data_IF_327452034773
#
_entry.id   IF_327452034773
#
_cell.length_a   1.000
_cell.length_b   1.000
_cell.length_c   1.000
_cell.angle_alpha   90.00
_cell.angle_beta   90.00
_cell.angle_gamma   90.00
#
_symmetry.space_group_name_H-M   'P 1'
#
loop_
_entity.id
_entity.type
_entity.pdbx_description
1 polymer ?
#
# COMPACT_ATOMS: atom_id res chain seq x y z
N UNK A 1 -13.61 19.69 -17.00
CA UNK A 1 -14.14 18.90 -16.27
C UNK A 1 -15.54 19.97 -15.83
N UNK A 2 -16.87 20.08 -16.79
CA UNK A 2 -18.39 20.59 -16.24
C UNK A 2 -19.14 19.75 -15.33
N UNK A 3 -18.62 20.36 -13.81
CA UNK A 3 -19.50 19.63 -13.05
C UNK A 3 -20.50 20.23 -12.62
N UNK A 4 -21.02 21.48 -13.18
CA UNK A 4 -22.41 22.20 -13.02
C UNK A 4 -22.17 23.36 -12.06
N UNK A 5 -22.59 24.40 -12.34
CA UNK A 5 -22.55 25.34 -11.73
C UNK A 5 -22.80 25.39 -9.66
N UNK A 6 -23.84 24.77 -9.66
CA UNK A 6 -23.61 24.41 -8.02
C UNK A 6 -23.35 24.26 -7.15
N UNK A 7 -22.25 22.73 -7.83
CA UNK A 7 -21.67 21.90 -7.51
C UNK A 7 -19.91 23.05 -7.35
N UNK A 8 -19.93 23.80 -8.33
CA UNK A 8 -18.70 24.71 -8.05
C UNK A 8 -19.07 25.85 -7.23
N UNK A 9 -20.08 26.27 -7.06
CA UNK A 9 -20.70 27.38 -6.08
C UNK A 9 -20.62 27.01 -4.80
N UNK A 10 -20.85 25.77 -4.28
CA UNK A 10 -21.00 25.10 -2.99
C UNK A 10 -19.33 24.42 -2.58
N UNK A 11 -18.36 24.06 -3.41
CA UNK A 11 -17.04 23.96 -2.92
C UNK A 11 -16.93 25.41 -3.17
N UNK A 12 -16.82 26.23 -3.77
CA UNK A 12 -16.13 27.54 -3.73
C UNK A 12 -17.06 28.25 -2.09
N UNK A 13 -17.84 28.25 -1.79
CA UNK A 13 -18.76 28.77 -0.15
C UNK A 13 -17.64 27.67 0.66
N UNK A 14 -17.25 26.47 0.55
CA UNK A 14 -16.52 25.73 2.04
C UNK A 14 -15.05 26.07 1.57
N UNK A 15 -14.47 26.32 0.52
CA UNK A 15 -13.07 26.55 0.62
C UNK A 15 -12.53 28.19 0.23
N UNK A 16 -13.85 28.69 0.25
CA UNK A 16 -13.50 30.12 0.48
C UNK A 16 -13.08 31.15 1.52
N UNK A 17 -11.81 31.78 2.02
CA UNK A 17 -11.01 32.41 2.75
C UNK A 17 -11.14 31.32 4.24
N UNK A 18 -10.48 30.45 4.04
CA UNK A 18 -10.71 29.61 5.50
C UNK A 18 -9.00 29.90 6.20
N UNK A 19 -9.25 29.97 7.58
CA UNK A 19 -8.91 30.74 8.57
C UNK A 19 -8.73 29.53 9.60
N UNK A 20 -7.21 29.47 10.00
CA UNK A 20 -7.04 28.46 11.06
C UNK A 20 -6.32 29.17 12.63
N UNK A 21 -6.47 28.73 13.30
CA UNK A 21 -6.01 28.98 14.81
C UNK A 21 -5.12 27.82 15.53
N UNK A 22 -4.51 28.24 15.53
CA UNK A 22 -3.01 26.73 16.55
C UNK A 22 -3.11 27.20 17.59
N UNK A 23 -3.78 26.17 18.55
CA UNK A 23 -3.62 26.22 19.67
C UNK A 23 -2.22 25.32 20.49
N UNK A 24 -1.78 26.15 20.89
CA UNK A 24 -0.22 25.55 21.76
C UNK A 24 -0.06 26.08 23.59
N UNK A 25 -0.51 24.97 24.10
CA UNK A 25 -0.38 24.63 25.76
C UNK A 25 -1.83 25.28 25.83
N UNK A 26 -3.10 25.81 25.33
CA UNK A 26 -4.07 26.17 26.02
C UNK A 26 -4.01 27.60 25.57
N UNK A 27 -3.39 27.68 24.70
CA UNK A 27 -3.15 29.60 24.16
C UNK A 27 -3.43 29.01 22.68
N UNK A 28 -4.59 29.84 22.22
CA UNK A 28 -4.88 29.91 20.35
C UNK A 28 -4.16 31.35 19.93
N UNK A 29 -3.49 31.23 18.85
CA UNK A 29 -2.78 31.74 17.82
C UNK A 29 -3.64 33.10 17.55
N UNK A 30 -3.48 34.01 16.63
CA UNK A 30 -4.54 34.84 16.23
C UNK A 30 -4.56 33.79 15.02
N UNK A 31 -5.68 33.92 14.03
CA UNK A 31 -5.97 33.66 12.78
C UNK A 31 -5.23 33.87 11.64
N UNK A 32 -4.87 32.39 11.10
CA UNK A 32 -3.93 32.10 10.04
C UNK A 32 -4.85 31.63 8.82
N UNK A 33 -4.62 32.55 7.66
CA UNK A 33 -5.41 32.66 6.62
C UNK A 33 -4.79 31.12 5.64
N UNK A 34 -5.68 30.35 5.14
CA UNK A 34 -5.15 29.00 4.57
C UNK A 34 -5.50 29.54 3.04
N UNK A 35 -4.16 30.10 2.68
CA UNK A 35 -4.25 30.02 1.21
C UNK A 35 -4.32 28.49 0.59
N UNK A 36 -3.52 27.65 0.88
CA UNK A 36 -3.49 26.46 0.21
C UNK A 36 -3.77 25.43 0.69
N UNK A 37 -4.40 23.95 0.25
CA UNK A 37 -4.64 22.46 0.91
C UNK A 37 -5.96 22.40 1.07
N UNK A 38 -6.46 21.52 1.71
CA UNK A 38 -7.24 20.84 1.86
C UNK A 38 -7.80 20.53 3.38
N UNK A 39 -8.93 20.98 4.59
CA UNK A 39 -8.71 20.48 5.73
C UNK A 39 -8.83 19.14 5.86
N UNK A 40 -7.98 18.95 6.80
CA UNK A 40 -7.20 17.52 7.80
C UNK A 40 -9.47 17.11 8.38
N UNK A 41 -9.71 16.01 8.67
CA UNK A 41 -10.65 15.86 9.13
C UNK A 41 -12.38 16.22 8.38
N UNK A 42 -12.17 16.65 7.32
CA UNK A 42 -12.53 17.00 6.60
C UNK A 42 -13.56 15.87 5.49
N UNK A 43 -14.81 15.33 5.59
CA UNK A 43 -14.84 14.07 4.34
C UNK A 43 -14.66 14.51 3.02
N UNK A 44 -15.27 15.59 3.00
CA UNK A 44 -15.02 15.77 1.68
C UNK A 44 -13.40 16.18 0.97
N UNK A 45 -12.43 16.64 1.53
CA UNK A 45 -11.30 16.63 1.21
C UNK A 45 -10.47 15.72 0.42
N UNK A 46 -10.58 14.62 1.00
CA UNK A 46 -10.12 12.96 0.36
C UNK A 46 -10.64 13.11 -1.32
N UNK A 47 -12.08 13.56 -1.45
CA UNK A 47 -12.65 12.99 -2.67
C UNK A 47 -11.70 14.45 -3.76
N UNK A 48 -11.70 15.53 -2.78
CA UNK A 48 -11.67 16.72 -4.07
C UNK A 48 -10.05 16.36 -3.94
N UNK A 49 -8.85 16.05 -3.55
CA UNK A 49 -7.77 15.55 -3.88
C UNK A 49 -7.41 14.26 -4.78
N UNK A 50 -8.35 13.26 -4.25
CA UNK A 50 -8.35 12.20 -5.77
C UNK A 50 -8.92 13.25 -6.89
N UNK A 51 -9.91 14.14 -7.22
CA UNK A 51 -10.30 14.66 -7.99
C UNK A 51 -9.07 15.49 -9.11
N UNK A 52 -8.64 16.18 -8.03
CA UNK A 52 -7.24 17.12 -8.47
C UNK A 52 -6.13 15.98 -9.01
N UNK A 53 -5.72 14.74 -8.59
CA UNK A 53 -4.60 13.81 -9.18
C UNK A 53 -5.38 13.13 -10.35
N UNK A 54 -6.79 12.68 -10.59
CA UNK A 54 -7.01 11.98 -12.09
C UNK A 54 -6.80 13.01 -12.29
N UNK A 55 -6.52 14.61 -12.87
CA UNK A 55 -6.12 14.76 -13.77
C UNK A 55 -4.61 14.76 -14.48
N UNK A 56 -3.62 14.36 -13.59
CA UNK A 56 -2.35 14.12 -14.19
C UNK A 56 -2.09 12.04 -14.34
N UNK A 57 -2.87 11.63 -13.40
CA UNK A 57 -3.01 10.40 -13.89
C UNK A 57 -3.72 10.20 -15.17
N UNK A 58 -4.61 10.56 -15.67
CA UNK A 58 -5.31 10.61 -16.95
C UNK A 58 -4.25 11.23 -18.01
N UNK A 59 -3.54 11.81 -18.32
CA UNK A 59 -2.41 12.81 -18.81
C UNK A 59 -1.43 11.37 -19.15
N UNK A 60 -1.02 11.20 -17.70
CA UNK A 60 -0.13 9.78 -17.79
C UNK A 60 -0.34 8.77 -18.50
N UNK A 61 -1.63 8.19 -18.37
CA UNK A 61 -2.42 6.95 -18.93
C UNK A 61 -2.78 7.38 -20.44
N UNK A 62 -2.67 8.53 -20.82
CA UNK A 62 -2.86 8.68 -22.33
C UNK A 62 -1.88 9.16 -23.13
N UNK A 63 -0.78 9.71 -22.30
CA UNK A 63 0.99 9.82 -22.80
C UNK A 63 1.32 8.64 -23.88
N UNK A 64 1.43 8.51 -24.75
CA UNK A 64 2.18 7.51 -25.67
C UNK A 64 3.50 7.76 -25.10
N UNK A 65 4.43 8.43 -25.30
CA UNK A 65 5.99 8.11 -24.54
C UNK A 65 6.14 7.95 -23.32
N UNK A 66 5.21 7.48 -22.54
CA UNK A 66 5.13 7.47 -21.37
C UNK A 66 4.89 5.65 -21.58
N UNK A 67 5.34 4.66 -21.69
CA UNK A 67 5.09 3.55 -21.80
C UNK A 67 5.13 2.48 -20.26
N UNK A 68 4.31 1.82 -20.54
CA UNK A 68 3.85 1.06 -19.20
C UNK A 68 4.19 -0.12 -19.52
N UNK A 69 3.34 -1.45 -18.99
CA UNK A 69 4.28 -2.47 -18.30
C UNK A 69 2.80 -3.02 -18.63
N UNK A 70 3.17 -4.01 -19.88
CA UNK A 70 1.95 -4.56 -20.88
C UNK A 70 1.90 -6.16 -19.80
N UNK A 71 0.72 -6.00 -19.38
CA UNK A 71 0.67 -7.75 -19.04
C UNK A 71 -0.94 -8.23 -19.53
N UNK A 72 -0.60 -9.52 -20.46
CA UNK A 72 -1.92 -9.63 -21.22
C UNK A 72 -2.09 -8.74 -22.24
N UNK A 73 -3.69 -8.59 -22.54
CA UNK A 73 -4.13 -7.32 -23.80
C UNK A 73 -4.13 -6.05 -22.82
N UNK A 74 -3.64 -5.38 -21.78
CA UNK A 74 -3.78 -4.56 -20.71
C UNK A 74 -1.86 -3.59 -21.07
N UNK A 75 -2.24 -2.33 -20.39
CA UNK A 75 -1.04 -1.66 -20.31
C UNK A 75 -1.19 -1.30 -18.94
N UNK A 76 -0.26 -1.52 -18.14
CA UNK A 76 -0.24 -0.34 -16.77
C UNK A 76 0.64 0.47 -16.79
N UNK A 77 0.34 1.68 -16.39
CA UNK A 77 1.47 2.61 -16.14
C UNK A 77 1.54 3.32 -15.21
N UNK A 78 0.28 3.32 -14.19
CA UNK A 78 0.44 3.85 -12.75
C UNK A 78 -0.75 3.02 -11.55
N UNK A 79 -0.58 2.90 -10.47
CA UNK A 79 -1.18 2.77 -9.54
C UNK A 79 -0.98 4.18 -8.42
N UNK A 80 -2.51 4.40 -8.00
CA UNK A 80 -2.54 5.58 -6.83
C UNK A 80 -3.23 5.18 -5.91
N UNK A 81 -2.90 5.44 -4.91
CA UNK A 81 -4.19 4.98 -3.27
C UNK A 81 -3.38 6.32 -2.52
N UNK A 82 -4.64 6.87 -2.81
CA UNK A 82 -4.68 8.51 -1.99
C UNK A 82 -3.05 9.02 -2.49
N UNK A 83 -2.38 9.55 -1.47
CA UNK A 83 -0.72 10.51 -2.15
C UNK A 83 -0.10 9.35 -2.16
N UNK A 84 0.08 8.31 -2.30
CA UNK A 84 1.12 7.00 -2.29
C UNK A 84 0.53 6.38 -3.89
N UNK A 85 1.67 7.14 -4.92
CA UNK A 85 1.68 6.40 -6.54
C UNK A 85 3.07 5.85 -6.65
N UNK A 86 2.51 5.03 -7.59
CA UNK A 86 3.43 3.71 -8.24
C UNK A 86 3.40 4.21 -9.55
N UNK A 87 4.26 4.29 -10.08
CA UNK A 87 4.78 3.87 -11.67
C UNK A 87 5.35 2.98 -12.60
N UNK A 88 4.86 2.41 -13.31
CA UNK A 88 5.51 0.89 -13.97
C UNK A 88 6.11 1.84 -15.63
N UNK A 89 7.00 1.86 -15.41
CA UNK A 89 7.53 1.82 -16.75
C UNK A 89 8.53 0.70 -17.47
N UNK A 90 8.12 0.39 -18.98
CA UNK A 90 9.19 -0.11 -19.57
C UNK A 90 9.96 0.65 -20.59
N UNK A 91 11.63 0.14 -20.57
CA UNK A 91 12.94 0.93 -20.90
C UNK A 91 13.04 2.26 -20.42
N UNK A 92 13.33 1.84 -19.24
CA UNK A 92 13.18 3.44 -17.90
C UNK A 92 14.63 4.24 -18.64
N UNK A 93 15.34 3.71 -19.34
CA UNK A 93 16.70 4.76 -19.80
C UNK A 93 16.29 5.56 -20.97
N UNK A 94 15.57 5.39 -21.55
CA UNK A 94 15.12 6.05 -22.75
C UNK A 94 13.75 7.01 -22.40
N UNK A 95 12.89 6.57 -21.76
CA UNK A 95 11.66 7.27 -21.31
C UNK A 95 10.98 7.07 -20.08
N UNK A 96 12.05 7.31 -19.09
CA UNK A 96 11.67 7.57 -17.70
C UNK A 96 11.66 9.29 -17.20
N UNK A 97 12.68 9.94 -18.63
CA UNK A 97 12.48 11.69 -18.08
C UNK A 97 10.96 12.12 -18.60
N UNK A 98 10.70 11.66 -19.46
CA UNK A 98 8.99 11.51 -19.95
C UNK A 98 8.09 11.90 -18.60
N UNK A 99 7.97 10.56 -18.02
CA UNK A 99 7.24 10.83 -16.37
C UNK A 99 8.08 11.76 -16.04
N UNK A 100 9.50 12.13 -15.51
CA UNK A 100 9.59 13.25 -14.83
C UNK A 100 8.78 14.29 -15.07
N UNK A 101 8.85 14.57 -16.46
CA UNK A 101 8.66 15.78 -16.81
C UNK A 101 7.32 16.26 -16.70
N UNK A 102 5.99 15.42 -17.31
CA UNK A 102 4.84 15.24 -16.98
C UNK A 102 4.94 15.69 -15.50
N UNK A 103 5.22 14.98 -14.61
CA UNK A 103 4.86 15.22 -12.96
C UNK A 103 5.55 17.02 -12.26
N UNK A 104 6.46 17.33 -13.20
CA UNK A 104 6.86 18.54 -12.77
C UNK A 104 6.14 19.22 -13.83
N UNK A 105 6.05 19.58 -14.80
CA UNK A 105 4.69 20.36 -15.47
C UNK A 105 3.48 20.30 -14.57
N UNK A 106 2.78 18.77 -13.98
CA UNK A 106 1.61 18.42 -13.47
C UNK A 106 1.81 19.77 -12.27
N UNK A 107 3.08 19.74 -11.16
CA UNK A 107 3.08 20.01 -9.94
C UNK A 107 2.96 21.79 -10.48
N UNK A 108 4.07 22.04 -11.38
CA UNK A 108 4.14 23.40 -11.45
C UNK A 108 2.66 24.35 -11.35
N UNK A 109 1.76 23.44 -12.33
CA UNK A 109 0.08 24.02 -12.52
C UNK A 109 -0.52 24.00 -10.91
N UNK A 110 -0.94 22.84 -10.25
CA UNK A 110 -1.27 22.36 -9.16
C UNK A 110 -0.58 23.05 -8.16
N UNK A 111 0.32 23.52 -8.24
CA UNK A 111 1.43 24.21 -6.55
C UNK A 111 1.74 23.06 -6.16
N UNK A 112 2.50 21.80 -6.38
CA UNK A 112 3.06 20.79 -6.06
C UNK A 112 4.35 20.37 -6.45
N UNK A 113 5.01 20.19 -5.45
CA UNK A 113 7.12 20.01 -5.80
C UNK A 113 7.09 18.29 -5.36
N UNK A 114 7.41 17.52 -6.22
CA UNK A 114 8.03 15.70 -6.41
C UNK A 114 9.13 16.16 -5.35
N UNK A 115 8.93 14.80 -3.92
CA UNK A 115 9.57 14.70 -3.09
C UNK A 115 10.48 13.76 -3.76
N UNK A 116 11.88 14.15 -4.26
CA UNK A 116 12.75 13.28 -4.93
C UNK A 116 13.33 12.65 -4.07
N UNK A 117 13.72 13.22 -2.51
CA UNK A 117 14.34 12.10 -1.38
C UNK A 117 13.51 11.17 -1.55
N UNK A 118 12.02 11.20 -1.22
CA UNK A 118 11.06 10.34 -0.97
C UNK A 118 10.94 9.25 -1.92
N UNK A 119 10.93 9.82 -3.12
CA UNK A 119 10.90 8.88 -4.41
C UNK A 119 11.97 7.47 -4.64
N UNK A 120 11.61 6.15 -4.47
CA UNK A 120 12.46 5.21 -4.67
C UNK A 120 11.92 4.64 -6.14
N UNK A 121 13.45 3.91 -6.75
CA UNK A 121 13.77 3.64 -7.76
C UNK A 121 13.48 2.12 -7.10
N UNK A 122 12.95 1.54 -8.19
CA UNK A 122 13.41 -0.47 -8.22
C UNK A 122 13.52 -0.83 -9.20
N UNK A 123 14.56 -1.20 -9.55
CA UNK A 123 15.05 -1.70 -10.82
C UNK A 123 15.31 -3.61 -11.18
N UNK A 124 14.80 -3.61 -12.30
CA UNK A 124 14.96 -5.73 -12.50
C UNK A 124 15.92 -5.22 -13.75
N UNK A 125 16.52 -6.41 -13.58
CA UNK A 125 17.40 -6.94 -15.26
C UNK A 125 18.25 -5.95 -15.56
N UNK A 126 18.44 -5.06 -14.76
CA UNK A 126 19.65 -3.65 -15.50
C UNK A 126 21.39 -3.76 -14.67
N UNK A 127 22.08 -3.78 -15.42
CA UNK A 127 23.32 -3.85 -15.08
C UNK A 127 23.66 -2.58 -14.08
N UNK A 128 24.83 -2.71 -13.18
CA UNK A 128 24.91 -1.75 -12.44
C UNK A 128 25.11 -0.20 -12.80
N UNK A 129 25.91 -0.42 -13.89
CA UNK A 129 26.03 0.70 -15.30
C UNK A 129 25.03 1.54 -15.13
N UNK A 130 23.76 0.73 -15.54
CA UNK A 130 23.01 1.40 -16.14
C UNK A 130 21.69 1.92 -15.08
N UNK A 131 22.04 0.70 -13.77
CA UNK A 131 21.26 1.86 -12.83
C UNK A 131 21.90 3.01 -12.42
N UNK A 132 23.37 2.95 -12.26
CA UNK A 132 24.05 4.15 -11.87
C UNK A 132 23.67 5.60 -12.95
N UNK A 133 23.63 5.32 -14.43
CA UNK A 133 23.25 6.20 -15.44
C UNK A 133 21.22 6.48 -15.17
N UNK A 134 20.68 5.67 -14.52
CA UNK A 134 19.15 5.98 -14.67
C UNK A 134 19.32 6.96 -13.53
N UNK A 135 19.45 6.34 -12.55
CA UNK A 135 20.22 7.26 -10.80
C UNK A 135 20.54 8.99 -11.44
N UNK A 136 21.47 9.22 -12.20
CA UNK A 136 21.78 10.34 -12.80
C UNK A 136 20.44 10.98 -13.52
N UNK A 137 19.98 10.44 -14.84
CA UNK A 137 18.81 10.57 -15.76
C UNK A 137 18.10 11.09 -14.82
N UNK A 138 17.03 10.66 -14.23
CA UNK A 138 15.75 10.92 -13.29
C UNK A 138 16.29 11.50 -11.93
N UNK A 139 17.14 11.44 -11.51
CA UNK A 139 17.52 12.14 -10.26
C UNK A 139 16.86 11.35 -9.34
N UNK A 140 16.99 10.17 -8.76
CA UNK A 140 15.97 9.22 -8.37
C UNK A 140 17.09 8.07 -7.71
N UNK A 141 17.00 8.07 -5.98
CA UNK A 141 17.99 6.53 -5.73
C UNK A 141 17.32 5.64 -6.08
N UNK A 142 17.96 4.61 -7.04
CA UNK A 142 17.99 3.46 -7.10
C UNK A 142 17.78 2.25 -5.78
N UNK A 143 17.00 1.20 -5.24
CA UNK A 143 17.05 0.69 -4.33
C UNK A 143 16.82 -0.62 -4.40
N UNK A 144 17.26 -1.57 -3.41
CA UNK A 144 16.87 -3.18 -3.79
C UNK A 144 15.51 -3.82 -3.49
N UNK A 145 15.40 -3.09 -1.99
CA UNK A 145 13.87 -2.64 -1.73
C UNK A 145 13.19 -1.13 -1.64
N UNK A 146 11.50 -1.25 -1.65
CA UNK A 146 10.72 -0.46 -1.55
C UNK A 146 9.85 -0.67 -0.90
N UNK A 147 9.27 -0.31 0.40
CA UNK A 147 7.82 -0.39 0.90
C UNK A 147 6.73 0.27 0.27
N UNK A 148 5.60 -0.78 0.25
CA UNK A 148 4.42 0.18 -0.69
C UNK A 148 3.66 -0.85 0.44
N UNK A 149 2.41 0.46 0.68
CA UNK A 149 0.93 0.23 1.54
C UNK A 149 1.58 -0.83 2.04
N UNK A 150 2.63 -0.73 3.77
CA UNK A 150 3.22 -2.01 4.33
C UNK A 150 3.56 -3.19 3.72
N UNK A 151 3.97 -3.10 2.49
CA UNK A 151 4.33 -4.82 1.74
C UNK A 151 5.87 -4.14 1.02
N UNK A 152 6.93 -4.74 1.74
CA UNK A 152 8.28 -5.00 0.88
C UNK A 152 8.24 -5.63 -0.50
N UNK A 153 8.65 -4.65 -0.94
CA UNK A 153 8.69 -5.24 -2.70
C UNK A 153 10.03 -5.02 -3.34
N UNK A 154 10.88 -6.30 -3.87
CA UNK A 154 12.32 -6.57 -4.28
C UNK A 154 11.65 -7.21 -5.53
N UNK A 155 13.15 -7.12 -6.59
CA UNK A 155 13.01 -7.60 -8.27
C UNK A 155 12.99 -8.86 -8.24
N UNK A 156 13.37 -9.39 -6.92
CA UNK A 156 13.31 -10.66 -6.96
C UNK A 156 12.28 -11.67 -6.36
N UNK A 157 11.63 -12.58 -6.57
CA UNK A 157 10.13 -13.41 -6.09
C UNK A 157 10.51 -14.04 -4.71
N UNK A 158 11.97 -14.60 -4.82
CA UNK A 158 12.13 -15.75 -3.76
C UNK A 158 12.15 -14.55 -2.55
N UNK A 159 12.97 -13.21 -2.55
CA UNK A 159 13.01 -12.29 -1.69
C UNK A 159 11.82 -11.85 -0.95
N UNK A 160 10.69 -12.11 -1.65
CA UNK A 160 8.79 -11.30 -1.24
C UNK A 160 8.68 -12.45 -0.04
N UNK A 161 8.70 -13.69 0.08
CA UNK A 161 8.56 -14.04 1.31
C UNK A 161 9.07 -14.12 2.47
N UNK A 162 10.46 -13.47 2.66
CA UNK A 162 11.51 -13.18 3.48
C UNK A 162 10.96 -12.29 4.23
N UNK A 163 11.15 -11.22 2.87
CA UNK A 163 10.72 -9.69 3.37
C UNK A 163 9.58 -9.60 4.12
N UNK A 164 8.50 -9.88 3.79
CA UNK A 164 7.01 -9.84 4.23
C UNK A 164 6.57 -11.16 5.40
N UNK A 165 6.67 -12.46 4.96
CA UNK A 165 5.89 -13.52 6.06
C UNK A 165 7.04 -13.45 6.77
N UNK A 166 8.06 -13.52 6.72
CA UNK A 166 9.16 -14.09 7.83
C UNK A 166 9.22 -13.11 8.73
N UNK A 167 9.57 -12.32 8.33
CA UNK A 167 9.34 -10.53 9.15
C UNK A 167 8.04 -10.63 9.99
N UNK A 168 6.70 -10.86 9.32
CA UNK A 168 5.51 -10.52 9.88
C UNK A 168 5.62 -12.03 11.28
N UNK A 169 5.97 -12.78 11.11
CA UNK A 169 6.12 -14.36 12.04
C UNK A 169 7.55 -13.52 13.08
N UNK A 170 8.16 -13.01 12.92
CA UNK A 170 8.75 -12.45 13.96
C UNK A 170 8.04 -11.36 14.47
N UNK A 171 7.40 -10.70 14.36
CA UNK A 171 6.47 -9.88 14.70
C UNK A 171 5.25 -10.62 15.67
N UNK A 172 4.46 -11.22 15.12
CA UNK A 172 3.69 -12.35 15.53
C UNK A 172 4.43 -12.70 17.01
N UNK A 173 4.98 -13.28 16.82
CA UNK A 173 6.34 -13.81 18.20
C UNK A 173 6.19 -12.57 19.29
N UNK A 174 6.91 -11.74 18.59
CA UNK A 174 6.89 -10.52 19.89
C UNK A 174 5.48 -9.69 20.21
N UNK A 175 4.30 -9.88 19.54
CA UNK A 175 3.22 -9.36 19.66
C UNK A 175 2.98 -10.23 21.18
N UNK A 176 2.49 -11.68 20.49
CA UNK A 176 2.27 -12.24 21.95
C UNK A 176 3.02 -12.84 22.89
N UNK A 177 4.35 -12.73 22.73
CA UNK A 177 5.17 -12.28 24.39
C UNK A 177 4.59 -11.31 24.95
N UNK A 178 4.13 -10.12 24.52
CA UNK A 178 3.71 -8.75 25.08
C UNK A 178 2.20 -9.18 25.31
N UNK A 179 1.56 -9.99 24.92
CA UNK A 179 -0.03 -10.10 25.20
C UNK A 179 0.06 -11.43 26.60
N UNK A 180 0.64 -12.31 26.20
CA UNK A 180 1.38 -13.29 26.85
C UNK A 180 1.13 -12.70 28.63
N UNK A 181 2.08 -11.37 29.02
CA UNK A 181 1.69 -11.00 30.12
C UNK A 181 0.13 -10.34 30.84
N UNK A 182 -0.76 -10.81 29.63
CA UNK A 182 -1.75 -9.88 30.43
C UNK A 182 -2.41 -11.09 31.19
N UNK A 183 -2.37 -12.30 31.50
CA UNK A 183 -3.06 -13.54 32.09
C UNK A 183 -4.12 -13.61 31.32
N UNK A 184 -4.57 -14.09 30.30
CA UNK A 184 -5.62 -14.19 29.42
C UNK A 184 -6.33 -15.64 29.79
N UNK A 185 -7.51 -15.52 29.62
CA UNK A 185 -8.18 -16.98 30.04
C UNK A 185 -8.13 -17.68 28.76
N UNK A 186 -8.63 -18.65 28.62
CA UNK A 186 -8.42 -19.76 26.87
C UNK A 186 -9.36 -19.25 26.29
N UNK A 187 -10.01 -18.62 26.48
CA UNK A 187 -11.33 -18.02 25.01
C UNK A 187 -11.04 -16.68 24.96
N UNK A 188 -10.23 -15.68 25.91
CA UNK A 188 -9.57 -14.71 25.46
C UNK A 188 -8.33 -14.75 25.15
N UNK A 189 -7.26 -15.81 24.61
CA UNK A 189 -6.28 -15.64 24.01
C UNK A 189 -6.61 -16.74 22.66
N UNK A 190 -7.61 -17.19 22.17
CA UNK A 190 -8.22 -17.34 21.18
C UNK A 190 -8.57 -16.19 20.25
N UNK A 191 -9.48 -15.13 21.17
CA UNK A 191 -9.71 -13.83 20.87
C UNK A 191 -9.14 -12.97 20.01
N UNK A 192 -8.24 -12.86 21.04
CA UNK A 192 -6.04 -11.67 20.77
C UNK A 192 -5.87 -12.47 19.47
N UNK A 193 -6.04 -13.76 19.26
CA UNK A 193 -5.79 -14.55 18.08
C UNK A 193 -6.25 -13.90 16.78
N UNK A 194 -7.93 -14.19 17.02
CA UNK A 194 -8.59 -13.57 15.88
C UNK A 194 -8.57 -12.24 15.75
N UNK A 195 -8.43 -11.55 16.59
CA UNK A 195 -8.38 -10.03 16.82
C UNK A 195 -7.43 -8.79 16.32
N UNK A 196 -5.85 -10.00 16.45
CA UNK A 196 -4.70 -8.92 16.23
C UNK A 196 -3.90 -9.74 14.70
N UNK A 197 -4.10 -11.42 15.31
CA UNK A 197 -3.09 -11.99 14.30
C UNK A 197 -3.80 -12.02 13.23
N UNK A 198 -4.80 -12.70 13.02
CA UNK A 198 -5.54 -13.05 11.40
C UNK A 198 -5.89 -12.23 10.61
N UNK A 199 -6.21 -11.22 11.31
CA UNK A 199 -6.16 -9.62 10.21
C UNK A 199 -4.83 -9.48 9.59
N UNK A 200 -3.56 -9.36 10.45
CA UNK A 200 -2.08 -9.05 9.52
C UNK A 200 -2.19 -10.01 8.57
N UNK A 201 -1.97 -11.09 9.07
CA UNK A 201 -2.05 -12.74 7.78
C UNK A 201 -2.78 -12.51 6.67
N UNK A 202 -3.60 -12.48 6.63
CA UNK A 202 -5.07 -12.07 5.98
C UNK A 202 -4.87 -10.74 4.42
N UNK A 203 -4.17 -9.56 5.36
CA UNK A 203 -3.38 -8.85 4.62
C UNK A 203 -2.51 -9.23 3.41
N UNK A 204 -1.80 -9.93 4.29
CA UNK A 204 -0.42 -10.27 3.75
C UNK A 204 -1.19 -11.43 2.83
N UNK A 205 -1.53 -12.46 2.81
CA UNK A 205 -2.14 -13.37 1.48
C UNK A 205 -2.85 -12.94 0.71
N UNK A 206 -4.06 -11.70 0.79
CA UNK A 206 -4.65 -11.17 0.40
C UNK A 206 -3.88 -10.51 -0.83
N UNK A 207 -2.77 -10.05 -0.54
CA UNK A 207 -1.79 -8.72 -1.49
C UNK A 207 -0.79 -9.74 -1.71
N UNK A 208 0.17 -10.13 -1.59
CA UNK A 208 1.26 -11.45 -2.01
C UNK A 208 0.37 -12.44 -2.31
N UNK A 209 0.76 -12.95 -4.03
CA UNK A 209 0.20 -13.84 -4.53
C UNK A 209 2.06 -15.13 -4.19
N UNK A 210 1.69 -15.43 -3.37
CA UNK A 210 2.73 -16.47 -3.52
C UNK A 210 2.66 -17.70 -2.87
N UNK A 211 3.01 -19.12 -3.68
CA UNK A 211 2.48 -19.86 -2.60
C UNK A 211 3.32 -20.31 -1.62
N UNK A 212 3.01 -20.38 -0.54
CA UNK A 212 3.21 -20.54 0.90
C UNK A 212 3.51 -22.31 0.74
N UNK A 213 4.78 -22.54 1.44
CA UNK A 213 5.15 -23.97 1.83
C UNK A 213 4.10 -24.51 3.09
N UNK A 214 3.98 -25.58 3.07
CA UNK A 214 3.03 -26.09 4.51
C UNK A 214 3.83 -25.86 5.74
N UNK A 215 5.63 -26.08 5.91
CA UNK A 215 6.25 -25.40 6.89
C UNK A 215 5.95 -24.46 7.55
N UNK A 216 5.07 -23.63 6.74
CA UNK A 216 5.03 -21.88 7.16
C UNK A 216 3.99 -21.47 8.07
N UNK A 217 2.64 -22.61 7.42
CA UNK A 217 1.67 -23.02 8.37
C UNK A 217 1.68 -23.63 9.54
N UNK A 218 2.33 -24.53 9.63
CA UNK A 218 2.87 -25.38 10.84
C UNK A 218 3.88 -24.54 11.81
N UNK A 219 4.67 -23.52 11.73
CA UNK A 219 5.36 -22.85 12.22
C UNK A 219 4.44 -21.61 13.00
N UNK A 220 3.47 -21.39 12.35
CA UNK A 220 2.45 -20.27 12.95
C UNK A 220 1.44 -20.99 13.76
N UNK A 221 1.24 -22.37 13.50
CA UNK A 221 0.69 -23.32 14.40
C UNK A 221 0.95 -23.67 15.95
N UNK A 222 2.41 -23.77 15.61
CA UNK A 222 3.37 -23.74 16.78
C UNK A 222 3.71 -22.70 17.65
N UNK A 223 3.37 -21.48 17.24
CA UNK A 223 3.49 -20.18 18.07
C UNK A 223 2.68 -19.84 18.37
N UNK A 224 0.90 -19.96 17.83
CA UNK A 224 -0.13 -19.70 18.11
C UNK A 224 -0.32 -20.79 19.14
N UNK A 225 -0.32 -22.33 19.00
CA UNK A 225 -0.34 -23.04 20.22
C UNK A 225 0.41 -22.91 21.21
N UNK A 226 1.93 -22.25 21.32
CA UNK A 226 2.61 -22.21 22.49
C UNK A 226 1.61 -20.92 23.12
N UNK A 227 1.28 -19.91 22.64
CA UNK A 227 0.43 -19.16 23.16
C UNK A 227 -0.91 -19.28 23.83
N UNK A 228 -1.88 -20.22 23.42
CA UNK A 228 -2.91 -20.92 23.46
C UNK A 228 -2.82 -21.37 25.01
N UNK A 229 -2.11 -22.34 25.65
CA UNK A 229 -1.16 -23.43 26.59
C UNK A 229 0.03 -22.73 27.15
N UNK A 230 -0.06 -21.36 27.46
CA UNK A 230 1.13 -20.57 27.74
C UNK A 230 2.80 -21.88 27.90
N UNK A 231 2.82 -22.28 27.08
CA UNK A 231 3.82 -23.49 26.64
C UNK A 231 3.93 -24.66 27.40
N UNK A 232 2.73 -24.98 28.19
CA UNK A 232 1.74 -26.47 28.59
C UNK A 232 1.90 -27.31 27.32
N UNK A 233 1.46 -28.21 27.62
CA UNK A 233 1.10 -29.71 26.74
C UNK A 233 -0.38 -29.06 26.53
N UNK A 234 -0.42 -29.21 24.83
CA UNK A 234 -1.56 -29.02 24.33
C UNK A 234 -2.33 -30.27 24.80
N UNK A 235 -4.21 -29.48 25.59
CA UNK A 235 -4.86 -30.25 25.77
C UNK A 235 -5.96 -30.60 25.24
N UNK A 236 -6.23 -30.22 24.13
CA UNK A 236 -6.98 -30.23 22.44
C UNK A 236 -6.75 -30.31 21.31
N UNK A 237 -6.75 -31.46 20.73
CA UNK A 237 -6.51 -31.36 19.22
C UNK A 237 -6.33 -30.19 18.77
N UNK A 238 -5.40 -29.96 17.59
CA UNK A 238 -5.31 -28.52 16.99
C UNK A 238 -6.78 -28.41 16.15
N UNK A 239 -7.31 -29.58 15.50
CA UNK A 239 -8.28 -29.64 14.29
C UNK A 239 -9.67 -29.48 15.10
N UNK A 240 -9.95 -30.08 16.75
CA UNK A 240 -11.02 -29.56 17.34
C UNK A 240 -10.74 -28.16 17.92
N UNK A 241 -9.68 -27.82 18.00
CA UNK A 241 -9.63 -26.37 18.35
C UNK A 241 -10.13 -24.90 17.32
N UNK A 242 -9.44 -25.60 16.18
CA UNK A 242 -9.93 -25.22 14.90
C UNK A 242 -11.10 -25.60 14.16
N UNK A 243 -12.01 -26.11 14.75
CA UNK A 243 -13.17 -26.27 14.53
C UNK A 243 -14.71 -25.36 14.76
N UNK A 244 -15.30 -25.59 13.58
CA UNK A 244 -16.74 -24.55 14.34
C UNK A 244 -17.50 -24.36 15.79
N UNK A 245 -17.93 -23.52 16.50
CA UNK A 245 -18.31 -23.24 17.88
C UNK A 245 -19.48 -24.79 17.57
N UNK A 246 -20.43 -24.32 16.78
CA UNK A 246 -21.83 -25.36 16.48
C UNK A 246 -21.67 -26.57 15.93
N UNK A 247 -20.01 -27.34 16.28
CA UNK A 247 -19.71 -28.49 15.68
C UNK A 247 -18.57 -29.02 17.33
N UNK A 248 -19.06 -28.02 18.29
CA UNK A 248 -18.15 -28.00 19.67
C UNK A 248 -16.52 -27.71 20.08
N UNK A 249 -16.22 -27.11 18.69
CA UNK A 249 -14.65 -27.19 18.31
C UNK A 249 -14.64 -25.02 19.25
N UNK A 250 -13.96 -24.39 18.84
CA UNK A 250 -13.47 -22.98 19.62
C UNK A 250 -13.13 -21.72 18.33
N UNK A 251 -13.08 -22.48 17.44
CA UNK A 251 -13.21 -21.65 16.20
C UNK A 251 -11.41 -20.88 15.58
N UNK A 252 -10.80 -21.74 16.50
CA UNK A 252 -9.53 -21.05 16.38
C UNK A 252 -9.46 -20.87 14.94
N UNK A 253 -9.04 -19.66 14.26
CA UNK A 253 -8.24 -20.11 12.83
C UNK A 253 -7.11 -21.10 12.11
N UNK A 254 -7.96 -21.55 11.22
CA UNK A 254 -6.91 -22.45 10.41
C UNK A 254 -6.10 -21.33 9.09
N UNK A 255 -4.91 -21.17 9.77
CA UNK A 255 -3.85 -20.39 8.52
C UNK A 255 -4.37 -20.84 7.36
N UNK A 256 -3.93 -22.62 6.96
CA UNK A 256 -4.63 -22.43 5.76
C UNK A 256 -5.12 -22.68 4.42
N UNK A 257 -6.41 -22.88 5.50
CA UNK A 257 -7.63 -22.51 5.06
C UNK A 257 -7.81 -21.30 4.52
N UNK A 258 -8.19 -20.07 5.42
CA UNK A 258 -7.81 -18.86 5.07
C UNK A 258 -7.05 -18.86 3.98
N UNK A 259 -5.59 -18.97 3.69
CA UNK A 259 -4.64 -18.72 3.05
C UNK A 259 -5.10 -19.23 1.40
N UNK A 260 -6.00 -20.82 1.68
CA UNK A 260 -6.57 -21.06 0.31
C UNK A 260 -8.01 -20.55 0.19
N UNK A 261 -8.60 -19.85 1.01
CA UNK A 261 -9.84 -19.27 1.02
C UNK A 261 -9.47 -17.76 0.18
N UNK A 262 -8.58 -17.10 0.96
CA UNK A 262 -8.29 -15.92 0.19
C UNK A 262 -7.72 -16.03 -1.68
N UNK A 263 -7.15 -17.28 -2.21
CA UNK A 263 -6.33 -17.62 -3.25
C UNK A 263 -8.05 -17.73 -3.79
N UNK A 264 -8.65 -18.30 -3.62
CA UNK A 264 -9.71 -18.58 -4.53
C UNK A 264 -10.24 -17.52 -4.56
N UNK A 265 -10.91 -16.61 -3.82
CA UNK A 265 -11.50 -15.30 -3.50
C UNK A 265 -11.25 -14.96 -4.63
N UNK A 266 -9.52 -14.60 -4.83
CA UNK A 266 -8.85 -13.99 -5.92
C UNK A 266 -9.64 -14.38 -7.54
N UNK A 267 -9.53 -15.68 -7.81
CA UNK A 267 -9.53 -16.65 -8.83
C UNK A 267 -11.56 -16.21 -9.57
N UNK A 268 -12.23 -16.07 -8.20
CA UNK A 268 -13.41 -16.34 -8.05
C UNK A 268 -13.87 -14.41 -8.41
N UNK A 269 -12.95 -13.11 -8.14
CA UNK A 269 -13.50 -11.80 -8.14
C UNK A 269 -12.71 -11.45 -9.92
N UNK A 270 -11.44 -12.54 -9.93
CA UNK A 270 -11.41 -12.35 -11.27
C UNK A 270 -12.00 -12.73 -12.46
N UNK A 271 -12.86 -13.32 -12.24
CA UNK A 271 -13.80 -14.34 -13.49
C UNK A 271 -15.28 -13.52 -13.31
N UNK A 272 -15.68 -12.96 -12.15
CA UNK A 272 -17.12 -12.80 -12.72
C UNK A 272 -17.39 -10.85 -12.45
N UNK A 273 -16.04 -10.19 -12.25
CA UNK A 273 -15.72 -9.03 -12.04
C UNK A 273 -14.64 -7.91 -13.10
N UNK A 274 -14.63 -8.55 -14.59
CA UNK A 274 -13.24 -7.95 -15.21
C UNK A 274 -13.19 -5.94 -15.62
N UNK A 275 -14.38 -5.92 -14.78
CA UNK A 275 -14.69 -4.07 -14.80
C UNK A 275 -14.18 -3.78 -13.70
N UNK A 276 -14.40 -4.68 -12.50
CA UNK A 276 -13.52 -4.09 -11.17
C UNK A 276 -12.14 -4.10 -10.65
N UNK A 277 -11.35 -4.84 -12.15
CA UNK A 277 -10.22 -5.09 -11.86
C UNK A 277 -9.15 -4.35 -12.38
N UNK A 278 -10.20 -3.46 -13.41
CA UNK A 278 -9.33 -2.06 -13.95
C UNK A 278 -8.76 -0.96 -12.69
N UNK A 279 -9.72 -1.02 -12.06
CA UNK A 279 -9.52 0.07 -10.92
C UNK A 279 -9.35 -0.54 -9.78
N UNK A 280 -9.28 -1.69 -9.29
CA UNK A 280 -8.85 -1.84 -7.56
C UNK A 280 -8.11 -3.48 -7.61
N UNK A 281 -7.25 -3.36 -7.34
CA UNK A 281 -6.38 -4.86 -7.61
C UNK A 281 -5.83 -5.64 -8.89
N UNK A 282 -4.83 -5.39 -9.70
CA UNK A 282 -3.70 -6.01 -9.93
C UNK A 282 -3.07 -5.57 -8.52
N UNK A 283 -2.50 -6.64 -7.46
CA UNK A 283 -1.67 -6.18 -6.43
C UNK A 283 -0.59 -5.80 -7.42
N UNK A 284 0.30 -4.89 -6.60
CA UNK A 284 1.48 -4.25 -7.12
C UNK A 284 2.46 -5.59 -7.27
N UNK A 285 2.39 -6.68 -6.22
CA UNK A 285 2.94 -7.33 -6.08
C UNK A 285 2.63 -8.78 -7.27
N UNK A 286 1.74 -8.57 -7.90
CA UNK A 286 1.09 -9.34 -9.29
C UNK A 286 1.97 -8.87 -10.22
N UNK A 287 1.73 -7.88 -10.75
CA UNK A 287 2.21 -7.02 -11.53
C UNK A 287 3.82 -6.97 -11.23
N UNK A 288 4.37 -7.26 -10.66
CA UNK A 288 5.90 -7.14 -10.13
C UNK A 288 6.66 -8.86 -10.45
N UNK A 289 5.78 -9.79 -10.26
CA UNK A 289 5.70 -10.91 -10.65
C UNK A 289 5.54 -11.39 -11.75
N UNK A 290 5.21 -11.29 -12.53
CA UNK A 290 5.26 -11.45 -14.04
C UNK A 290 6.25 -10.72 -14.94
N UNK A 291 6.51 -9.58 -14.74
CA UNK A 291 7.20 -8.55 -15.54
C UNK A 291 8.36 -8.17 -15.24
N UNK A 292 8.92 -7.05 -16.13
CA UNK A 292 10.69 -6.68 -16.25
C UNK A 292 10.48 -5.22 -16.26
N UNK A 293 10.34 -5.34 -15.12
CA UNK A 293 10.44 -3.64 -14.77
C UNK A 293 10.65 -2.64 -14.03
N UNK A 294 10.64 -0.95 -14.20
CA UNK A 294 11.32 0.15 -12.84
C UNK A 294 9.81 0.40 -11.89
N UNK A 295 9.79 -0.08 -10.96
CA UNK A 295 8.52 0.90 -10.05
C UNK A 295 9.49 2.62 -9.65
N UNK A 296 8.80 3.12 -9.59
CA UNK A 296 9.15 4.36 -8.67
C UNK A 296 7.68 4.43 -8.04
N UNK A 297 7.94 4.34 -6.64
CA UNK A 297 7.00 4.38 -5.37
C UNK A 297 7.42 5.79 -4.74
N UNK A 298 6.22 6.13 -4.67
CA UNK A 298 6.13 7.21 -3.31
C UNK A 298 6.75 8.65 -3.33
N UNK A 299 5.82 8.76 -4.65
CA UNK A 299 5.45 10.32 -4.87
C UNK A 299 5.04 11.15 -3.69
N UNK A 300 5.33 11.47 -2.81
CA UNK A 300 4.72 12.52 -1.80
C UNK A 300 5.02 14.09 -2.82
N UNK A 301 3.75 14.42 -3.25
CA UNK A 301 3.52 16.08 -3.40
C UNK A 301 3.96 16.61 -2.46
N UNK A 302 4.43 17.78 -2.22
CA UNK A 302 4.93 18.67 -1.21
C UNK A 302 4.52 19.63 -2.00
N UNK A 303 3.96 21.16 -0.82
CA UNK A 303 3.51 22.33 -0.95
C UNK A 303 4.21 22.88 -1.67
N UNK A 304 4.45 23.50 -3.10
CA UNK A 304 5.65 24.70 -2.96
C UNK A 304 5.40 25.60 -2.16
N UNK A 305 6.16 26.06 -1.16
CA UNK A 305 6.67 27.30 -0.75
C UNK A 305 6.55 28.55 -1.16
N UNK A 306 6.23 29.50 -0.92
CA UNK A 306 5.80 30.79 -1.75
C UNK A 306 7.22 31.11 -1.50
N UNK A 307 8.45 31.40 -2.38
CA UNK A 307 9.76 32.11 -1.98
C UNK A 307 9.34 33.56 -2.40
N UNK A 308 9.07 34.09 -0.99
CA UNK A 308 8.90 35.49 -1.02
C UNK A 308 9.96 36.07 -1.54
N UNK A 309 9.95 36.73 -2.54
CA UNK A 309 10.59 37.58 -3.42
C UNK A 309 10.66 39.08 -2.74
N UNK A 310 11.77 39.45 -2.62
CA UNK A 310 12.45 40.47 -2.05
C UNK A 310 13.50 41.16 -3.26
#
# INVERSE_FOLDING_TARGET
>A
MNLGTKFENIITTIYNTQQANILINGEQTGPLSIEKGVRQGCPLSPLLFIFALESLLTRIRQNSEIQGVRVKAEEYKLQAFADDMVFFLEDPMEKGHNLIKELEQYGSVAGLKINRNKMKLLTKNLTENQRKELEKTMGIQATKKVKYLGIWLTPHSKSLKENNYDKLLQQIKKDLESWNKLQLSLLGRIATIKMNILPKLLYLFQTIPIKLPKNFFDDINKVTLKFIWQGKKARISIKALQDAKSRGGLALPNWELYYWATERCWFFFSSLFPFFLSSFSLSVAYVMLLCYFLIVNSIKFIYKKKENGT
#
